data_IF_641549981716
#
_entry.id   IF_641549981716
#
_cell.length_a   1.000
_cell.length_b   1.000
_cell.length_c   1.000
_cell.angle_alpha   90.00
_cell.angle_beta   90.00
_cell.angle_gamma   90.00
#
_symmetry.space_group_name_H-M   'P 1'
#
loop_
_entity.id
_entity.type
_entity.pdbx_description
1 polymer ?
#
# COMPACT_ATOMS: atom_id res chain seq x y z
N UNK A 1 -52.88 -71.29 -10.89
CA UNK A 1 -52.70 -69.79 -11.28
C UNK A 1 -52.19 -69.07 -9.80
N UNK A 2 -51.29 -68.28 -9.43
CA UNK A 2 -50.87 -67.49 -8.22
C UNK A 2 -50.72 -66.11 -8.43
N UNK A 3 -51.24 -65.60 -7.64
CA UNK A 3 -51.08 -64.08 -7.36
C UNK A 3 -49.97 -63.29 -6.24
N UNK A 4 -48.94 -63.16 -6.77
CA UNK A 4 -48.04 -62.30 -6.08
C UNK A 4 -48.22 -60.71 -6.06
N UNK A 5 -48.22 -60.17 -5.03
CA UNK A 5 -48.19 -58.84 -4.94
C UNK A 5 -47.05 -58.06 -4.92
N UNK A 6 -46.56 -56.89 -5.47
CA UNK A 6 -45.83 -56.39 -5.97
C UNK A 6 -45.27 -55.14 -4.81
N UNK A 7 -44.75 -55.27 -4.35
CA UNK A 7 -44.32 -54.11 -3.44
C UNK A 7 -43.94 -52.98 -4.35
N UNK A 8 -44.44 -51.78 -4.21
CA UNK A 8 -43.90 -50.17 -4.94
C UNK A 8 -42.77 -49.72 -3.63
N UNK A 9 -41.21 -49.32 -4.12
CA UNK A 9 -40.83 -48.19 -3.24
C UNK A 9 -41.59 -46.65 -3.55
N UNK A 10 -41.65 -46.26 -2.48
CA UNK A 10 -42.03 -44.92 -2.27
C UNK A 10 -40.42 -43.56 -2.58
N UNK A 11 -40.24 -42.89 -4.05
CA UNK A 11 -39.67 -42.31 -4.14
C UNK A 11 -39.61 -40.94 -3.31
N UNK A 12 -38.53 -41.05 -2.23
CA UNK A 12 -38.61 -40.15 -1.31
C UNK A 12 -38.15 -38.88 -2.10
N UNK A 13 -38.38 -37.54 -2.24
CA UNK A 13 -38.26 -36.17 -2.78
C UNK A 13 -36.55 -35.73 -2.45
N UNK A 14 -35.65 -35.83 -2.76
CA UNK A 14 -34.06 -35.35 -2.58
C UNK A 14 -34.59 -33.80 -2.01
N UNK A 15 -34.18 -33.15 -0.65
CA UNK A 15 -34.14 -32.37 -0.75
C UNK A 15 -33.02 -31.19 -1.53
N UNK A 16 -32.90 -30.10 -1.33
CA UNK A 16 -31.95 -29.75 -2.19
C UNK A 16 -30.80 -29.21 -1.32
N UNK A 17 -29.51 -29.47 -1.45
CA UNK A 17 -28.17 -29.70 -0.87
C UNK A 17 -28.11 -28.42 -0.65
N UNK A 18 -28.60 -27.45 0.79
CA UNK A 18 -28.47 -26.15 0.83
C UNK A 18 -26.84 -26.47 0.99
N UNK A 19 -26.21 -25.50 -0.04
CA UNK A 19 -24.82 -24.91 -0.38
C UNK A 19 -24.82 -23.71 1.32
N UNK A 20 -23.97 -24.35 1.74
CA UNK A 20 -23.32 -23.53 3.28
C UNK A 20 -22.39 -21.93 2.82
N UNK A 21 -23.64 -20.86 2.21
CA UNK A 21 -23.00 -19.46 2.25
C UNK A 21 -21.85 -19.54 3.12
N UNK A 22 -20.67 -19.15 2.64
CA UNK A 22 -19.06 -19.32 3.82
C UNK A 22 -19.78 -18.22 4.74
N UNK A 23 -19.58 -18.21 6.05
CA UNK A 23 -19.67 -17.57 7.17
C UNK A 23 -19.48 -15.76 6.84
N UNK A 24 -19.97 -14.93 6.35
CA UNK A 24 -19.26 -13.19 7.00
C UNK A 24 -18.31 -13.07 7.47
N UNK A 25 -18.59 -13.49 8.51
CA UNK A 25 -17.77 -13.04 9.77
C UNK A 25 -16.28 -14.27 9.64
N UNK A 26 -16.06 -15.15 9.04
CA UNK A 26 -15.02 -15.75 8.60
C UNK A 26 -14.26 -15.67 7.59
N UNK A 27 -15.33 -14.28 6.83
CA UNK A 27 -14.10 -13.56 5.94
C UNK A 27 -13.53 -12.57 6.07
N UNK A 28 -14.08 -11.56 6.41
CA UNK A 28 -13.93 -10.28 7.20
C UNK A 28 -12.59 -10.64 8.37
N UNK A 29 -12.28 -11.81 9.26
CA UNK A 29 -11.63 -12.45 9.88
C UNK A 29 -9.80 -13.19 9.54
N UNK A 30 -10.48 -14.00 8.07
CA UNK A 30 -9.11 -14.15 6.79
C UNK A 30 -8.69 -12.89 5.94
N UNK A 31 -9.08 -12.00 5.90
CA UNK A 31 -8.68 -10.77 5.53
C UNK A 31 -7.82 -9.91 6.43
N UNK A 32 -8.37 -9.80 7.53
CA UNK A 32 -7.34 -9.07 8.74
C UNK A 32 -6.11 -10.01 9.23
N UNK A 33 -6.11 -11.64 8.75
CA UNK A 33 -5.26 -12.35 9.14
C UNK A 33 -4.44 -12.14 7.63
N UNK A 34 -4.97 -12.36 6.51
CA UNK A 34 -4.10 -12.36 5.89
C UNK A 34 -3.08 -11.00 5.24
N UNK A 35 -3.92 -9.31 5.82
CA UNK A 35 -3.10 -8.47 5.78
C UNK A 35 -2.28 -8.55 6.62
N UNK A 36 -2.59 -8.76 8.23
CA UNK A 36 -1.75 -9.38 9.31
C UNK A 36 -0.56 -9.75 8.84
N UNK A 37 -0.54 -10.96 8.90
CA UNK A 37 0.51 -12.44 8.42
C UNK A 37 1.52 -12.31 6.97
N UNK A 38 1.25 -11.45 6.49
CA UNK A 38 1.94 -11.16 5.17
C UNK A 38 2.77 -9.66 5.61
N UNK A 39 2.69 -9.25 6.01
CA UNK A 39 3.36 -7.73 6.78
C UNK A 39 4.59 -8.21 7.38
N UNK A 40 4.54 -9.43 7.89
CA UNK A 40 5.86 -10.19 8.60
C UNK A 40 7.29 -10.46 7.67
N UNK A 41 6.55 -10.05 6.29
CA UNK A 41 7.77 -10.63 5.41
C UNK A 41 8.61 -9.75 5.10
N UNK A 42 8.51 -8.44 5.06
CA UNK A 42 9.34 -7.69 4.48
C UNK A 42 9.16 -7.50 2.86
N UNK A 43 7.91 -7.22 2.67
CA UNK A 43 7.26 -6.89 1.32
C UNK A 43 7.25 -5.84 0.80
N UNK A 44 7.86 -5.33 -0.56
CA UNK A 44 7.49 -3.95 -1.03
C UNK A 44 6.16 -3.48 -1.13
N UNK A 45 6.31 -2.22 -0.31
CA UNK A 45 5.14 -1.59 -0.33
C UNK A 45 3.92 -1.34 -1.37
N UNK A 46 4.43 -1.43 -2.85
CA UNK A 46 3.39 -1.42 -3.89
C UNK A 46 3.05 -3.22 -3.64
N UNK A 47 3.57 -3.94 -3.42
CA UNK A 47 2.77 -5.34 -3.75
C UNK A 47 1.38 -5.30 -2.46
N UNK A 48 1.53 -4.84 -1.66
CA UNK A 48 0.89 -4.76 -0.20
C UNK A 48 -0.58 -3.91 -0.80
N UNK A 49 -0.06 -2.64 -2.01
CA UNK A 49 -1.24 -1.94 -2.17
C UNK A 49 -2.00 -3.01 -3.55
N UNK A 50 -1.21 -3.26 -4.16
CA UNK A 50 -1.54 -4.19 -5.53
C UNK A 50 -2.58 -5.23 -5.18
N UNK A 51 -2.01 -6.00 -3.40
CA UNK A 51 -3.37 -6.78 -2.84
C UNK A 51 -4.31 -6.35 -2.36
N UNK A 52 -4.42 -4.94 -2.02
CA UNK A 52 -5.35 -4.31 -1.59
C UNK A 52 -6.27 -4.18 -2.82
N UNK A 53 -5.65 -4.14 -4.08
CA UNK A 53 -6.48 -3.88 -5.10
C UNK A 53 -7.38 -5.17 -5.23
N UNK A 54 -6.40 -6.28 -6.15
CA UNK A 54 -7.43 -7.65 -5.72
C UNK A 54 -8.31 -7.92 -4.58
N UNK A 55 -8.23 -7.49 -3.45
CA UNK A 55 -9.28 -7.81 -2.50
C UNK A 55 -10.21 -7.23 -2.55
N UNK A 56 -10.16 -5.90 -2.73
CA UNK A 56 -11.40 -5.00 -2.92
C UNK A 56 -12.17 -5.67 -4.13
N UNK A 57 -11.39 -5.46 -5.35
CA UNK A 57 -12.18 -6.20 -6.46
C UNK A 57 -12.84 -7.56 -6.59
N UNK A 58 -12.50 -8.00 -5.40
CA UNK A 58 -12.79 -9.81 -5.41
C UNK A 58 -14.52 -9.43 -4.69
N UNK A 59 -14.70 -8.28 -3.67
CA UNK A 59 -15.35 -8.84 -2.93
C UNK A 59 -16.40 -7.22 -2.79
N UNK A 60 -15.96 -6.34 -3.90
CA UNK A 60 -17.29 -5.41 -4.38
C UNK A 60 -16.88 -5.09 -6.21
N UNK A 61 -18.10 -5.76 -6.66
CA UNK A 61 -18.07 -4.81 -8.28
C UNK A 61 -18.18 -4.11 -8.87
N UNK A 62 -16.36 -3.71 -9.48
CA UNK A 62 -16.36 -2.78 -9.74
C UNK A 62 -14.77 -2.62 -11.16
N UNK A 63 -15.62 -1.91 -12.02
CA UNK A 63 -14.36 -2.26 -13.37
C UNK A 63 -13.34 -1.51 -13.42
N UNK A 64 -12.86 -0.81 -12.51
CA UNK A 64 -11.56 0.29 -12.09
C UNK A 64 -11.55 0.03 -10.55
N UNK A 65 -10.63 0.16 -10.24
CA UNK A 65 -10.08 0.55 -8.81
C UNK A 65 -8.66 1.19 -8.92
N UNK A 66 -8.05 2.27 -8.02
CA UNK A 66 -7.50 3.01 -7.75
C UNK A 66 -6.75 3.61 -6.38
N UNK A 67 -6.07 3.29 -6.03
CA UNK A 67 -5.30 3.54 -4.84
C UNK A 67 -4.16 4.77 -4.93
N UNK A 68 -4.96 6.53 -4.33
CA UNK A 68 -3.98 7.35 -4.19
C UNK A 68 -3.26 7.15 -2.58
N UNK A 69 -2.32 7.41 -2.18
CA UNK A 69 -1.39 7.60 -1.02
C UNK A 69 -0.91 9.54 -0.96
N UNK A 70 -0.47 9.69 0.33
CA UNK A 70 -0.91 11.03 0.41
C UNK A 70 0.92 11.48 0.93
N UNK A 71 1.31 11.92 -0.23
CA UNK A 71 3.15 12.11 0.11
C UNK A 71 3.23 14.06 0.22
N UNK A 72 3.55 14.23 0.85
CA UNK A 72 3.52 15.66 1.65
C UNK A 72 2.29 16.32 1.41
N UNK A 73 2.22 17.06 0.48
CA UNK A 73 0.60 17.66 0.25
C UNK A 73 -0.43 17.18 -0.63
N UNK A 74 0.59 16.00 -1.64
CA UNK A 74 -0.19 15.43 -2.47
C UNK A 74 -0.86 14.27 -2.51
N UNK A 75 -1.80 13.92 -3.16
CA UNK A 75 -2.00 12.46 -3.33
C UNK A 75 -1.65 12.00 -4.76
N UNK A 76 -0.74 10.93 -4.27
CA UNK A 76 0.09 10.36 -5.32
C UNK A 76 -0.99 8.82 -5.84
N UNK A 77 -0.51 8.50 -7.35
CA UNK A 77 -1.77 7.12 -7.75
C UNK A 77 -0.65 6.22 -7.84
N UNK A 78 -0.71 5.36 -6.31
CA UNK A 78 0.40 4.18 -6.13
C UNK A 78 0.06 3.17 -6.82
N UNK A 79 -1.55 2.20 -6.95
CA UNK A 79 -1.45 1.04 -7.31
C UNK A 79 -3.02 0.96 -8.14
N UNK A 80 -3.22 0.62 -9.25
CA UNK A 80 -4.64 0.25 -10.00
C UNK A 80 -4.80 -0.87 -10.34
N UNK A 81 -6.16 -1.22 -10.93
CA UNK A 81 -6.54 -2.44 -11.37
C UNK A 81 -6.06 -2.59 -12.20
N UNK A 82 -6.38 -1.74 -13.46
CA UNK A 82 -6.23 -1.47 -14.75
C UNK A 82 -4.60 -1.11 -15.21
N UNK A 83 -3.57 -1.52 -15.79
CA UNK A 83 -2.26 -1.22 -15.93
C UNK A 83 -2.78 0.19 -16.16
N UNK A 84 -1.91 0.84 -14.93
CA UNK A 84 -1.80 2.32 -15.78
C UNK A 84 -0.57 3.25 -15.98
N UNK A 85 0.33 2.35 -16.77
CA UNK A 85 1.87 2.63 -16.89
C UNK A 85 2.62 3.96 -16.60
N UNK A 86 1.67 5.15 -17.18
CA UNK A 86 1.88 6.58 -17.41
C UNK A 86 1.59 7.21 -16.80
N UNK A 87 0.59 6.91 -15.37
CA UNK A 87 -0.03 7.42 -14.48
C UNK A 87 0.37 7.35 -13.30
N UNK A 88 0.47 5.79 -12.93
CA UNK A 88 0.94 4.98 -11.59
C UNK A 88 2.65 5.96 -11.21
N UNK A 89 2.41 6.68 -9.92
CA UNK A 89 3.66 7.45 -9.55
C UNK A 89 3.92 7.96 -10.18
N UNK A 90 3.31 9.08 -10.94
CA UNK A 90 3.34 10.35 -12.12
C UNK A 90 2.07 10.94 -11.96
N UNK A 91 0.47 10.75 -11.98
CA UNK A 91 -0.58 11.02 -11.21
C UNK A 91 -0.70 11.76 -9.96
N UNK A 92 -1.00 12.56 -10.20
CA UNK A 92 -1.06 13.57 -8.45
C UNK A 92 -1.85 14.76 -8.94
N UNK A 93 -3.03 14.67 -7.35
CA UNK A 93 -3.82 15.70 -7.19
C UNK A 93 -3.61 16.28 -5.34
N UNK A 94 -4.00 17.82 -5.69
CA UNK A 94 -3.63 18.29 -4.18
C UNK A 94 -5.17 17.94 -3.69
N UNK A 95 -5.40 18.27 -2.32
CA UNK A 95 -6.35 17.85 -1.02
C UNK A 95 -7.31 19.06 -1.48
N UNK A 96 -8.59 18.57 -1.79
CA UNK A 96 -9.66 19.60 -2.38
C UNK A 96 -9.55 19.24 -4.05
N UNK A 97 -8.67 18.77 -4.64
CA UNK A 97 -8.74 18.85 -6.32
C UNK A 97 -9.87 17.31 -6.25
N UNK A 98 -10.45 17.71 -7.71
CA UNK A 98 -11.41 16.56 -7.58
C UNK A 98 -12.09 15.82 -6.26
N UNK A 99 -13.33 14.73 -6.73
CA UNK A 99 -13.68 14.40 -5.87
C UNK A 99 -12.70 13.30 -4.69
N UNK A 100 -11.85 12.94 -4.87
CA UNK A 100 -10.89 12.55 -4.76
C UNK A 100 -10.01 13.05 -3.46
N UNK A 101 -9.08 14.09 -4.01
CA UNK A 101 -8.61 15.45 -3.15
C UNK A 101 -10.22 15.88 -1.75
N UNK A 102 -11.11 16.52 -2.52
CA UNK A 102 -12.70 16.13 -1.87
C UNK A 102 -12.76 15.15 -0.38
N UNK A 103 -12.66 13.92 -0.75
CA UNK A 103 -12.52 13.08 -0.17
C UNK A 103 -11.36 12.83 0.90
N UNK A 104 -10.13 13.51 0.64
CA UNK A 104 -9.37 13.42 1.15
C UNK A 104 -8.93 14.49 2.55
N UNK A 105 -9.83 15.60 2.05
CA UNK A 105 -9.81 16.85 2.55
C UNK A 105 -10.81 16.64 3.90
N UNK A 106 -12.07 16.11 3.28
CA UNK A 106 -13.28 15.97 4.27
C UNK A 106 -13.42 14.64 5.20
N UNK A 107 -12.54 13.46 4.65
CA UNK A 107 -12.18 12.69 5.83
C UNK A 107 -13.77 11.36 5.46
N UNK A 108 -14.66 12.09 4.60
CA UNK A 108 -15.83 11.62 4.01
C UNK A 108 -16.04 10.77 2.77
N UNK A 109 -16.65 9.59 2.90
CA UNK A 109 -17.07 8.97 1.44
C UNK A 109 -17.75 9.46 1.07
N UNK A 110 -17.57 9.65 -0.64
CA UNK A 110 -18.53 9.91 -1.42
C UNK A 110 -18.72 9.02 -2.30
N UNK A 111 -20.52 8.78 -2.79
CA UNK A 111 -20.39 7.73 -3.69
C UNK A 111 -21.50 8.64 -4.82
N UNK A 112 -20.99 8.25 -6.21
CA UNK A 112 -22.06 8.77 -7.19
C UNK A 112 -22.08 7.86 -7.80
N UNK A 113 -23.57 7.85 -8.32
CA UNK A 113 -24.41 6.48 -8.67
C UNK A 113 -24.56 6.39 -10.59
N UNK A 114 -24.32 7.51 -10.92
CA UNK A 114 -24.28 7.90 -12.52
C UNK A 114 -23.20 9.39 -13.09
N UNK A 115 -23.25 9.39 -13.94
CA UNK A 115 -22.91 10.88 -14.51
C UNK A 115 -21.57 11.48 -13.67
N UNK A 116 -20.68 10.58 -13.14
CA UNK A 116 -19.87 10.76 -12.29
C UNK A 116 -18.31 12.24 -12.53
N UNK A 117 -19.03 12.14 -14.41
CA UNK A 117 -17.91 13.11 -14.89
C UNK A 117 -18.70 14.64 -14.62
N UNK A 118 -19.83 14.62 -14.52
CA UNK A 118 -20.98 16.22 -14.28
C UNK A 118 -21.00 16.04 -12.81
N UNK A 119 -20.20 15.40 -11.72
CA UNK A 119 -19.89 16.00 -10.31
C UNK A 119 -19.31 17.51 -10.41
N UNK A 120 -19.95 18.56 -9.86
CA UNK A 120 -18.87 19.55 -9.76
C UNK A 120 -17.91 19.47 -9.10
N UNK A 121 -17.20 18.39 -8.61
CA UNK A 121 -15.93 18.09 -7.62
C UNK A 121 -15.26 17.33 -8.62
N UNK A 122 -15.81 17.00 -9.96
CA UNK A 122 -15.07 16.38 -10.39
C UNK A 122 -14.10 16.68 -11.71
N UNK A 123 -12.66 16.13 -11.90
CA UNK A 123 -10.96 16.75 -11.95
C UNK A 123 -11.32 15.54 -13.38
N UNK A 124 -10.88 15.60 -14.51
CA UNK A 124 -10.43 15.07 -15.99
C UNK A 124 -8.81 15.20 -15.40
N UNK A 125 -8.30 13.95 -15.86
CA UNK A 125 -7.25 13.60 -16.32
C UNK A 125 -7.03 12.92 -17.73
N UNK A 126 -6.46 13.52 -18.58
CA UNK A 126 -6.74 12.85 -20.27
C UNK A 126 -5.79 11.54 -20.21
N UNK A 127 -5.27 11.07 -19.20
CA UNK A 127 -4.30 9.70 -18.98
C UNK A 127 -4.95 8.63 -18.61
N UNK A 128 -6.63 9.43 -18.28
CA UNK A 128 -7.27 8.00 -17.64
C UNK A 128 -8.77 8.06 -18.47
N UNK A 129 -8.77 6.42 -19.04
CA UNK A 129 -10.07 6.31 -19.98
C UNK A 129 -11.19 6.59 -18.55
N UNK A 130 -10.65 5.68 -17.34
CA UNK A 130 -12.17 5.70 -16.29
C UNK A 130 -12.60 7.22 -15.45
N UNK A 131 -11.83 8.12 -16.42
CA UNK A 131 -12.51 10.01 -16.19
C UNK A 131 -14.41 9.13 -17.05
N UNK A 132 -14.22 8.31 -18.41
CA UNK A 132 -15.70 8.47 -19.10
C UNK A 132 -16.64 7.62 -17.90
N UNK A 133 -16.42 6.73 -17.12
CA UNK A 133 -16.95 5.94 -16.20
C UNK A 133 -18.63 6.58 -16.00
N UNK A 134 -19.57 6.06 -15.08
CA UNK A 134 -20.83 6.58 -14.52
C UNK A 134 -20.95 6.40 -13.42
N UNK A 135 -20.23 5.33 -12.40
CA UNK A 135 -20.69 5.76 -11.22
C UNK A 135 -19.06 5.87 -10.48
N UNK A 136 -18.71 5.98 -9.35
CA UNK A 136 -17.53 6.19 -8.69
C UNK A 136 -17.61 6.48 -6.97
N UNK A 137 -17.15 5.52 -6.57
CA UNK A 137 -16.89 5.36 -5.01
C UNK A 137 -15.91 5.94 -4.72
N UNK A 138 -15.50 7.19 -3.72
CA UNK A 138 -14.59 7.17 -3.23
C UNK A 138 -14.07 7.48 -1.68
N UNK A 139 -13.29 6.33 -1.05
CA UNK A 139 -13.47 6.50 -0.10
C UNK A 139 -12.32 6.70 1.15
N UNK A 140 -11.98 7.42 2.32
CA UNK A 140 -10.44 7.83 2.54
C UNK A 140 -9.59 6.92 3.16
N UNK A 141 -8.12 6.31 3.40
CA UNK A 141 -7.81 5.77 4.05
C UNK A 141 -7.09 6.49 5.07
N UNK A 142 -7.94 5.88 6.26
CA UNK A 142 -7.41 6.52 7.77
C UNK A 142 -6.77 5.63 8.48
N UNK A 143 -5.83 6.27 9.42
CA UNK A 143 -4.97 6.22 10.66
C UNK A 143 -5.26 7.39 11.40
N UNK A 144 -5.40 6.49 12.21
CA UNK A 144 -5.48 7.30 13.67
C UNK A 144 -6.50 8.87 13.62
N UNK A 145 -7.18 8.98 12.60
CA UNK A 145 -7.73 10.30 12.69
C UNK A 145 -7.33 10.87 11.29
N UNK A 146 -6.13 10.68 10.66
CA UNK A 146 -5.75 11.26 9.36
C UNK A 146 -6.02 10.81 8.42
N UNK A 147 -5.82 11.68 7.25
CA UNK A 147 -5.72 10.55 6.08
C UNK A 147 -4.31 10.33 5.65
N UNK A 148 -4.21 8.85 5.34
CA UNK A 148 -3.20 8.73 4.46
C UNK A 148 -2.63 8.42 2.89
N UNK A 149 -4.11 8.15 2.34
CA UNK A 149 -4.58 8.02 0.99
C UNK A 149 -6.05 7.80 1.16
N UNK A 150 -6.52 7.51 -0.52
CA UNK A 150 -7.67 7.41 -1.20
C UNK A 150 -7.67 6.09 -1.66
N UNK A 151 -9.01 5.25 -0.82
CA UNK A 151 -9.41 4.57 -2.47
C UNK A 151 -10.37 5.06 -3.42
N UNK A 152 -10.52 4.89 -4.65
CA UNK A 152 -11.59 4.92 -5.58
C UNK A 152 -12.07 3.36 -6.05
N UNK A 153 -13.61 3.36 -6.32
CA UNK A 153 -13.90 2.38 -7.11
C UNK A 153 -15.19 2.87 -8.16
N UNK A 154 -14.74 2.14 -9.67
CA UNK A 154 -15.63 2.97 -10.81
C UNK A 154 -16.21 1.51 -11.36
N UNK A 155 -17.10 2.16 -12.11
CA UNK A 155 -17.95 1.25 -13.48
C UNK A 155 -18.75 2.33 -14.49
N UNK A 156 -18.28 1.21 -15.52
CA UNK A 156 -18.38 1.65 -16.96
C UNK A 156 -20.11 2.43 -16.91
N UNK A 157 -20.55 1.26 -16.15
CA UNK A 157 -22.22 1.68 -15.51
C UNK A 157 -22.33 1.67 -14.89
N UNK A 158 -23.92 2.15 -14.41
CA UNK A 158 -24.35 2.90 -13.72
C UNK A 158 -24.60 1.96 -12.33
N UNK A 159 -24.30 2.29 -11.01
CA UNK A 159 -23.92 1.66 -9.95
C UNK A 159 -24.47 2.45 -8.65
N UNK A 160 -25.47 1.33 -8.28
CA UNK A 160 -25.62 2.46 -6.77
C UNK A 160 -25.44 1.58 -5.88
N UNK A 161 -23.69 2.00 -5.13
CA UNK A 161 -23.14 1.65 -3.97
C UNK A 161 -24.13 1.47 -2.70
N UNK A 162 -23.99 0.25 -2.40
CA UNK A 162 -24.99 0.14 -0.83
C UNK A 162 -24.40 0.21 0.17
N UNK A 163 -25.36 1.08 1.32
CA UNK A 163 -24.39 1.18 2.33
C UNK A 163 -23.32 0.11 3.01
N UNK A 164 -23.59 -1.14 2.83
CA UNK A 164 -22.97 -2.30 2.91
C UNK A 164 -21.06 -2.26 2.23
N UNK A 165 -21.78 -2.09 1.20
CA UNK A 165 -20.22 -1.93 0.30
C UNK A 165 -19.33 -0.78 0.80
N UNK A 166 -19.88 0.61 1.16
CA UNK A 166 -19.61 1.34 1.81
C UNK A 166 -18.97 1.29 2.71
N UNK A 167 -19.36 0.93 4.00
CA UNK A 167 -19.32 0.52 5.09
C UNK A 167 -17.79 -0.47 5.25
N UNK A 168 -18.21 -1.58 3.93
CA UNK A 168 -16.99 -2.48 4.15
C UNK A 168 -15.75 -1.73 3.69
N UNK A 169 -15.44 -1.51 2.11
CA UNK A 169 -14.68 -0.60 1.55
C UNK A 169 -14.00 0.47 2.68
N UNK A 170 -14.77 1.55 3.72
CA UNK A 170 -14.64 2.07 4.15
C UNK A 170 -13.55 1.11 5.91
N UNK A 171 -14.15 0.15 6.09
CA UNK A 171 -13.56 -0.51 7.13
C UNK A 171 -11.75 -1.22 6.32
N UNK A 172 -12.15 -1.50 4.73
CA UNK A 172 -10.57 -1.73 4.24
C UNK A 172 -9.86 -0.27 4.56
N UNK A 173 -10.50 0.99 4.05
CA UNK A 173 -9.94 2.09 4.39
C UNK A 173 -8.94 2.71 5.75
N UNK A 174 -9.72 2.35 6.68
CA UNK A 174 -9.26 1.99 8.27
C UNK A 174 -7.52 0.67 7.95
N UNK A 175 -8.17 -0.53 7.69
CA UNK A 175 -7.19 -1.31 7.96
C UNK A 175 -5.84 -1.03 7.50
N UNK A 176 -5.92 -0.83 5.24
CA UNK A 176 -5.19 -0.25 4.49
C UNK A 176 -4.07 0.90 5.39
N UNK A 177 -5.16 2.10 5.49
CA UNK A 177 -4.68 3.23 6.43
C UNK A 177 -3.25 3.26 7.52
N UNK A 178 -3.85 2.18 8.17
CA UNK A 178 -3.22 1.55 9.51
C UNK A 178 -2.00 1.32 8.87
N UNK A 179 -2.19 0.60 7.64
CA UNK A 179 -1.06 -0.39 7.22
C UNK A 179 0.14 0.35 6.26
N UNK A 180 -0.16 1.52 5.88
CA UNK A 180 0.72 2.68 4.85
C UNK A 180 1.11 3.27 6.36
N UNK A 181 0.61 3.76 7.04
CA UNK A 181 1.34 4.28 8.31
C UNK A 181 2.76 3.61 9.33
N UNK A 182 2.43 1.88 9.04
CA UNK A 182 3.31 1.65 9.95
C UNK A 182 4.46 1.11 9.03
N UNK A 183 4.13 0.54 7.35
CA UNK A 183 5.06 0.76 6.41
C UNK A 183 5.96 2.22 6.24
N UNK A 184 5.53 3.16 6.43
CA UNK A 184 6.21 4.30 6.48
C UNK A 184 7.02 4.47 7.93
N UNK A 185 6.39 4.20 9.10
CA UNK A 185 6.94 4.76 10.02
C UNK A 185 8.50 3.62 10.28
N UNK A 186 8.46 2.45 9.80
CA UNK A 186 9.43 1.34 9.62
C UNK A 186 10.20 1.69 8.65
N UNK A 187 10.03 2.22 7.37
CA UNK A 187 10.79 2.85 6.53
C UNK A 187 11.64 3.90 7.14
N UNK A 188 11.23 4.75 7.67
CA UNK A 188 11.82 6.54 8.72
C UNK A 188 12.53 5.35 9.65
N UNK A 189 12.35 4.66 10.31
CA UNK A 189 13.69 3.83 11.33
C UNK A 189 13.98 3.07 11.06
N UNK A 190 14.13 2.54 9.57
CA UNK A 190 15.35 1.92 9.36
C UNK A 190 16.26 2.90 8.91
N UNK A 191 16.15 3.75 8.10
CA UNK A 191 16.89 5.04 7.43
C UNK A 191 17.62 5.51 8.64
N UNK A 192 16.96 6.20 9.98
CA UNK A 192 17.46 6.02 10.81
C UNK A 192 18.43 5.46 11.37
N UNK A 193 18.46 4.05 11.92
CA UNK A 193 19.11 3.23 11.78
C UNK A 193 20.48 3.17 10.80
N UNK A 194 20.76 3.34 9.80
CA UNK A 194 21.46 3.02 8.81
C UNK A 194 22.19 4.64 8.97
N UNK A 195 21.42 5.76 9.04
CA UNK A 195 22.01 6.83 9.60
C UNK A 195 23.17 6.83 10.70
N UNK A 196 22.70 6.31 11.65
CA UNK A 196 23.37 5.89 13.09
C UNK A 196 24.81 4.84 12.67
N UNK A 197 24.27 3.94 11.96
CA UNK A 197 25.26 2.72 11.83
C UNK A 197 26.40 3.69 10.87
N UNK A 198 26.27 4.48 10.19
CA UNK A 198 27.05 4.85 9.19
C UNK A 198 28.02 6.22 9.74
N UNK A 199 27.37 6.73 10.39
CA UNK A 199 28.43 7.94 11.14
C UNK A 199 29.19 7.03 12.18
N UNK A 200 28.61 6.33 13.11
CA UNK A 200 29.69 5.58 13.93
C UNK A 200 30.98 4.50 13.28
N UNK A 201 30.63 4.53 12.18
CA UNK A 201 31.61 3.53 11.11
C UNK A 201 32.30 4.84 10.69
N UNK A 202 31.74 5.93 10.51
CA UNK A 202 33.06 7.21 10.00
C UNK A 202 33.46 7.85 11.05
N UNK A 203 32.88 7.80 12.34
CA UNK A 203 33.68 7.95 13.82
C UNK A 203 34.77 7.42 14.05
N UNK A 204 34.23 6.17 14.07
CA UNK A 204 35.54 5.20 14.16
C UNK A 204 36.39 5.03 13.52
N UNK A 205 36.44 5.20 11.96
CA UNK A 205 37.60 5.05 11.14
C UNK A 205 38.02 6.57 10.96
N UNK A 206 37.62 7.71 11.38
CA UNK A 206 38.19 9.07 12.11
C UNK A 206 39.29 8.97 13.34
N UNK A 207 38.80 8.49 14.16
CA UNK A 207 39.70 7.54 15.24
C UNK A 207 40.82 6.80 14.87
N UNK A 208 40.58 5.87 14.09
CA UNK A 208 42.00 5.09 13.64
C UNK A 208 42.42 5.94 13.01
N UNK A 209 42.46 7.02 11.68
CA UNK A 209 43.34 7.77 11.00
C UNK A 209 43.53 8.69 11.67
N UNK A 210 43.34 9.20 12.93
CA UNK A 210 43.41 9.83 13.76
C UNK A 210 45.08 9.28 14.53
N UNK A 211 45.04 8.29 15.24
CA UNK A 211 45.77 7.72 16.03
C UNK A 211 47.00 6.82 15.04
N UNK A 212 46.88 6.30 14.07
CA UNK A 212 47.65 5.95 13.07
C UNK A 212 48.37 6.92 11.96
N UNK A 213 48.62 8.17 11.79
CA UNK A 213 48.64 9.19 10.83
C UNK A 213 48.79 9.98 12.08
N UNK A 214 48.75 10.44 13.13
CA UNK A 214 48.51 11.52 13.71
C UNK A 214 48.05 12.67 13.16
N UNK A 215 47.37 12.76 12.24
CA UNK A 215 46.60 14.22 12.05
C UNK A 215 45.36 14.35 12.98
N UNK A 216 45.01 15.81 12.50
CA UNK A 216 43.83 15.94 13.12
C UNK A 216 42.15 15.30 12.91
N UNK A 217 41.10 15.24 13.48
CA UNK A 217 39.94 15.05 13.07
C UNK A 217 39.22 15.63 11.65
N UNK A 218 39.59 17.13 11.42
CA UNK A 218 39.36 17.18 10.15
C UNK A 218 39.74 16.85 8.87
N UNK A 219 41.21 16.45 9.14
CA UNK A 219 42.06 16.18 8.23
C UNK A 219 41.37 14.71 7.97
N UNK A 220 41.09 13.98 8.65
CA UNK A 220 40.97 12.31 8.68
C UNK A 220 39.70 12.33 7.98
N UNK A 221 38.32 13.52 8.35
CA UNK A 221 37.42 13.54 7.90
C UNK A 221 37.67 13.60 6.29
N UNK A 222 38.56 15.08 5.97
CA UNK A 222 38.73 15.29 4.63
C UNK A 222 39.76 14.29 3.80
N UNK A 223 40.39 13.37 4.70
CA UNK A 223 41.06 11.95 3.79
C UNK A 223 39.77 11.05 3.56
N UNK A 224 38.87 10.80 4.63
CA UNK A 224 37.62 10.08 4.00
C UNK A 224 36.50 10.34 2.97
N UNK A 225 36.70 11.78 3.15
CA UNK A 225 35.59 11.91 2.23
C UNK A 225 36.56 12.02 0.56
N UNK A 226 37.76 12.36 0.91
CA UNK A 226 39.01 12.14 -0.79
C UNK A 226 38.55 11.05 -1.28
N UNK A 227 39.01 10.43 -0.27
CA UNK A 227 39.05 8.97 -0.85
C UNK A 227 37.56 8.16 -1.53
N UNK A 228 36.63 8.71 -0.44
CA UNK A 228 35.22 8.48 -0.98
C UNK A 228 34.87 8.93 -2.36
N UNK A 229 34.76 10.05 -2.87
CA UNK A 229 35.06 10.81 -4.49
C UNK A 229 36.07 10.25 -5.13
N UNK A 230 37.00 9.68 -4.95
CA UNK A 230 38.13 9.07 -5.42
C UNK A 230 37.71 7.66 -6.19
N UNK A 231 37.09 7.02 -5.27
CA UNK A 231 36.65 5.60 -5.35
C UNK A 231 35.37 5.63 -5.93
N UNK A 232 34.71 6.34 -6.10
CA UNK A 232 33.53 6.80 -6.21
C UNK A 232 32.50 5.90 -5.31
N UNK A 233 32.71 5.58 -4.17
CA UNK A 233 32.22 4.64 -2.55
C UNK A 233 31.66 5.25 -2.07
N UNK A 234 30.67 4.87 -1.15
CA UNK A 234 30.09 5.41 -0.07
C UNK A 234 30.54 5.84 1.00
N UNK A 235 30.40 6.91 1.69
CA UNK A 235 31.22 7.00 2.85
C UNK A 235 31.06 5.98 3.62
N UNK A 236 30.10 5.29 3.92
CA UNK A 236 29.99 4.02 4.28
C UNK A 236 31.11 2.80 4.01
N UNK A 237 31.23 2.27 2.83
CA UNK A 237 32.03 1.48 2.32
C UNK A 237 33.56 1.73 2.43
N UNK A 238 34.01 3.23 2.65
CA UNK A 238 35.28 3.92 2.93
C UNK A 238 35.70 3.84 4.43
N UNK A 239 34.86 3.79 5.22
CA UNK A 239 34.82 4.34 6.89
C UNK A 239 35.03 2.77 7.08
N UNK A 240 33.84 1.92 6.79
CA UNK A 240 34.37 0.00 6.67
C UNK A 240 35.45 -0.35 6.21
N UNK A 241 35.97 0.13 5.27
CA UNK A 241 37.51 -1.06 4.54
C UNK A 241 38.55 -0.39 5.31
N UNK A 242 38.54 1.16 6.22
CA UNK A 242 39.50 1.50 6.86
C UNK A 242 39.47 0.69 8.06
N UNK A 243 38.09 0.54 8.82
CA UNK A 243 37.78 -0.56 10.21
C UNK A 243 38.15 -1.71 9.82
N UNK A 244 38.02 -2.83 8.75
CA UNK A 244 38.27 -3.53 8.68
C UNK A 244 40.25 -4.16 8.50
N UNK A 245 40.31 -2.86 7.93
CA UNK A 245 42.06 -3.15 7.80
C UNK A 245 42.94 -2.69 8.96
N UNK A 246 42.52 -2.04 9.74
CA UNK A 246 42.88 -1.94 11.10
C UNK A 246 42.60 -3.07 12.11
N UNK A 247 41.47 -3.71 12.08
CA UNK A 247 41.18 -4.56 13.24
C UNK A 247 41.93 -6.46 12.48
N UNK A 248 42.75 -6.56 10.83
CA UNK A 248 43.37 -7.54 10.44
C UNK A 248 45.03 -6.95 10.63
N UNK A 249 45.34 -5.83 10.93
CA UNK A 249 46.72 -5.45 11.40
C UNK A 249 46.72 -5.60 13.05
N UNK A 250 45.99 -6.10 13.66
CA UNK A 250 45.81 -5.74 15.23
C UNK A 250 45.87 -7.27 15.60
N UNK A 251 45.18 -7.95 14.77
CA UNK A 251 45.07 -9.83 15.13
C UNK A 251 46.14 -10.59 14.02
#
# INVERSE_FOLDING_TARGET
MSTSGGWHPSSRPLLPVCVEQPDPFARQHAVLHGIASRMAASVPFHDVLAQVVEFVTSVVKCDSCFVYILEGDELVLRASKNPHPEAVDRLKLKLGQGITGWVAEHRQPVAVSQNASRDPRFQFFNELPEDRFEAFLSVPLLSRGRVVGVINLQNVARHSYSEREITLISTVGFLVGAEIEMARLEKEKSQLADRLEVRKLVERAKGILQHDLKISEQEAYLMLQRQSQHRRMSMKDIAQAVVLSYAVKQG
#
